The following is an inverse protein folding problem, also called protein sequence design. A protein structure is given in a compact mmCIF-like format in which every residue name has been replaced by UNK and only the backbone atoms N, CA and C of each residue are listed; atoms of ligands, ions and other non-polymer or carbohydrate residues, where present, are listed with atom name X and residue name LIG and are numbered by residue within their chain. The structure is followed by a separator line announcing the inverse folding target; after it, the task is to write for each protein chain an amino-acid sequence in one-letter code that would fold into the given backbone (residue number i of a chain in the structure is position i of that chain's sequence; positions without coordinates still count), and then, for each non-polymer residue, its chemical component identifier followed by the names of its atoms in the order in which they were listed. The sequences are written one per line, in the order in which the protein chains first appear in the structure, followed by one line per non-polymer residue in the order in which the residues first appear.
data_IF_636709955764
#
_entry.id   IF_636709955764
#
_cell.length_a   1.000
_cell.length_b   1.000
_cell.length_c   1.000
_cell.angle_alpha   90.00
_cell.angle_beta   90.00
_cell.angle_gamma   90.00
#
_symmetry.space_group_name_H-M   'P 1'
#
loop_
_entity.id
_entity.type
_entity.pdbx_description
1 polymer ?
#
# COMPACT_ATOMS: atom_id res chain seq x y z
N UNK A 1 17.88 -15.54 -12.20
CA UNK A 1 18.40 -14.95 -13.16
C UNK A 1 17.22 -14.06 -14.19
N UNK A 2 16.69 -12.82 -13.99
CA UNK A 2 15.76 -11.97 -14.53
C UNK A 2 15.99 -12.18 -16.05
N UNK A 3 15.66 -12.84 -17.18
CA UNK A 3 15.64 -13.32 -18.31
C UNK A 3 15.69 -12.26 -18.81
N UNK A 4 16.60 -11.48 -19.97
CA UNK A 4 16.51 -10.26 -21.13
C UNK A 4 15.13 -10.01 -21.76
N UNK A 5 14.60 -11.38 -22.41
CA UNK A 5 13.21 -11.05 -22.95
C UNK A 5 12.24 -10.41 -22.17
N UNK A 6 12.73 -10.46 -20.85
CA UNK A 6 11.20 -10.51 -20.04
C UNK A 6 11.79 -8.51 -19.44
N UNK A 7 12.88 -7.94 -19.16
CA UNK A 7 13.46 -6.53 -19.10
C UNK A 7 12.97 -6.02 -20.59
N UNK A 8 13.01 -6.30 -21.73
CA UNK A 8 13.15 -5.98 -23.01
C UNK A 8 11.45 -6.13 -23.56
N UNK A 9 10.61 -6.79 -22.76
CA UNK A 9 8.93 -6.82 -23.03
C UNK A 9 8.68 -5.83 -21.99
N UNK A 10 8.95 -5.33 -20.72
CA UNK A 10 8.81 -4.72 -19.83
C UNK A 10 8.92 -3.29 -20.10
N UNK A 11 10.19 -2.84 -21.12
CA UNK A 11 10.38 -1.85 -21.76
C UNK A 11 9.27 -1.52 -22.80
N UNK A 12 9.53 -2.55 -23.80
CA UNK A 12 8.38 -2.26 -24.74
C UNK A 12 6.88 -1.74 -24.07
N UNK A 13 6.57 -2.57 -23.41
CA UNK A 13 5.18 -2.22 -22.45
C UNK A 13 5.29 -0.95 -22.29
N UNK A 14 6.02 -0.86 -21.79
CA UNK A 14 6.32 1.26 -20.84
C UNK A 14 6.35 1.96 -22.71
N UNK A 15 7.14 1.85 -23.10
CA UNK A 15 6.96 2.10 -24.59
C UNK A 15 5.66 2.30 -25.35
N UNK A 16 5.17 1.66 -25.23
CA UNK A 16 3.64 1.06 -26.00
C UNK A 16 2.52 2.19 -25.07
N UNK A 17 3.17 2.03 -23.83
CA UNK A 17 1.97 3.29 -23.17
C UNK A 17 2.06 4.86 -23.17
N UNK A 18 3.35 4.96 -23.22
CA UNK A 18 4.04 6.93 -23.58
C UNK A 18 3.16 6.91 -25.14
N UNK A 19 3.29 6.22 -26.36
CA UNK A 19 2.62 6.08 -27.48
C UNK A 19 1.16 6.19 -27.09
N UNK A 20 0.10 5.67 -26.52
CA UNK A 20 -0.96 5.48 -26.07
C UNK A 20 -1.65 6.75 -25.77
N UNK A 21 -0.23 7.55 -24.80
CA UNK A 21 -1.08 8.71 -23.98
C UNK A 21 -0.69 9.99 -25.02
N UNK A 22 0.37 9.87 -25.49
CA UNK A 22 0.32 11.16 -26.82
C UNK A 22 -0.60 10.98 -27.59
N UNK A 23 -1.60 9.48 -27.77
CA UNK A 23 -2.61 9.82 -28.52
C UNK A 23 -3.92 10.28 -27.98
N UNK A 24 -4.04 10.23 -26.59
CA UNK A 24 -5.46 10.16 -25.73
C UNK A 24 -5.96 11.55 -25.68
N UNK A 25 -7.07 11.99 -25.52
CA UNK A 25 -7.74 13.10 -25.51
C UNK A 25 -8.83 13.10 -24.55
N UNK A 26 -9.27 12.10 -24.04
CA UNK A 26 -10.50 11.67 -23.17
C UNK A 26 -9.84 11.88 -21.45
N UNK A 27 -10.64 12.40 -20.58
CA UNK A 27 -10.16 12.71 -19.19
C UNK A 27 -9.65 11.74 -18.23
N UNK A 28 -10.90 10.44 -18.10
CA UNK A 28 -10.65 9.90 -17.38
C UNK A 28 -9.66 8.82 -17.95
N UNK A 29 -9.23 8.48 -19.42
CA UNK A 29 -8.38 7.62 -20.04
C UNK A 29 -6.89 8.20 -19.50
N UNK A 30 -6.58 9.78 -19.94
CA UNK A 30 -5.44 10.27 -19.41
C UNK A 30 -4.93 10.19 -17.93
N UNK A 31 -6.06 9.95 -16.96
CA UNK A 31 -5.90 9.81 -15.62
C UNK A 31 -5.54 8.42 -15.32
N UNK A 32 -5.96 7.60 -16.00
CA UNK A 32 -5.71 5.97 -16.13
C UNK A 32 -4.49 5.96 -16.54
N UNK A 33 -3.98 6.24 -17.53
CA UNK A 33 -2.97 5.98 -18.57
C UNK A 33 -1.43 6.70 -17.59
N UNK A 34 -2.01 7.73 -17.05
CA UNK A 34 -0.88 8.78 -16.09
C UNK A 34 -0.47 7.72 -14.84
N UNK A 35 -1.59 7.13 -14.29
CA UNK A 35 -1.33 6.25 -13.03
C UNK A 35 -0.31 5.06 -13.24
N UNK A 36 -1.08 4.34 -14.59
CA UNK A 36 -0.08 3.19 -15.02
C UNK A 36 0.97 4.01 -15.34
N UNK A 37 1.80 4.59 -15.85
CA UNK A 37 2.85 5.06 -16.50
C UNK A 37 3.58 5.65 -14.96
N UNK A 38 3.23 6.16 -14.14
CA UNK A 38 3.77 6.35 -12.40
C UNK A 38 4.12 5.13 -12.32
N UNK A 39 3.24 4.35 -12.12
CA UNK A 39 3.40 2.97 -11.47
C UNK A 39 5.08 2.17 -12.09
N UNK A 40 5.04 2.14 -13.51
CA UNK A 40 5.80 1.47 -14.09
C UNK A 40 7.31 1.91 -14.45
N UNK A 41 7.20 3.51 -14.42
CA UNK A 41 8.61 4.61 -14.61
C UNK A 41 9.69 3.90 -13.85
N UNK A 42 9.71 3.78 -12.48
CA UNK A 42 10.74 3.73 -11.77
C UNK A 42 11.13 2.26 -11.91
N UNK A 43 10.35 0.87 -12.23
CA UNK A 43 10.24 -0.45 -12.79
C UNK A 43 11.43 -0.84 -13.70
N UNK A 44 10.92 0.36 -15.07
CA UNK A 44 11.44 0.58 -16.19
C UNK A 44 12.48 0.76 -16.39
N UNK A 45 12.86 1.98 -15.53
CA UNK A 45 14.37 2.81 -15.26
C UNK A 45 15.65 1.99 -14.37
N UNK A 46 14.58 1.32 -13.38
CA UNK A 46 15.32 0.27 -13.06
C UNK A 46 16.13 -1.08 -14.02
N UNK A 47 14.85 -1.28 -15.32
CA UNK A 47 15.24 -2.54 -15.60
C UNK A 47 16.66 -2.11 -16.68
N UNK A 48 16.23 -0.62 -17.39
CA UNK A 48 17.17 -0.34 -18.16
C UNK A 48 18.83 -0.05 -17.60
N UNK A 49 18.66 0.30 -16.28
CA UNK A 49 19.96 0.20 -15.26
C UNK A 49 20.60 -0.89 -15.69
N UNK A 50 19.58 -2.80 -15.22
CA UNK A 50 20.20 -3.54 -14.99
C UNK A 50 20.72 -4.32 -16.77
N UNK A 51 20.10 -4.19 -17.59
CA UNK A 51 20.50 -4.00 -18.93
C UNK A 51 21.32 -3.57 -19.37
N UNK A 52 21.87 -2.09 -19.32
CA UNK A 52 23.14 -1.35 -19.75
C UNK A 52 24.35 -1.79 -18.71
N UNK A 53 23.93 -2.51 -17.12
CA UNK A 53 25.59 -2.61 -16.30
C UNK A 53 25.49 -4.52 -17.24
N UNK A 54 24.72 -5.60 -17.57
CA UNK A 54 25.11 -5.99 -18.50
C UNK A 54 25.73 -6.15 -20.13
N UNK A 55 25.17 -5.29 -20.04
CA UNK A 55 25.96 -4.73 -21.91
C UNK A 55 27.64 -4.28 -21.44
N UNK A 56 27.78 -3.69 -20.46
CA UNK A 56 28.98 -3.06 -20.35
C UNK A 56 30.06 -4.08 -19.79
N UNK A 57 29.05 -5.19 -19.15
CA UNK A 57 29.98 -6.63 -18.42
C UNK A 57 30.30 -6.89 -20.00
N UNK A 58 29.55 -7.23 -20.67
CA UNK A 58 30.10 -8.00 -21.87
C UNK A 58 31.17 -6.91 -22.77
N UNK A 59 30.77 -5.79 -22.99
CA UNK A 59 31.69 -5.21 -23.94
C UNK A 59 33.28 -5.21 -22.75
N UNK A 60 33.60 -4.84 -21.41
CA UNK A 60 34.79 -4.77 -20.86
C UNK A 60 34.97 -6.71 -20.75
N UNK A 61 34.14 -7.38 -20.67
CA UNK A 61 35.03 -9.29 -21.27
C UNK A 61 35.79 -8.89 -22.59
N UNK A 62 34.92 -8.10 -23.33
CA UNK A 62 36.02 -8.17 -25.14
C UNK A 62 36.81 -7.80 -24.41
N UNK A 63 37.02 -6.53 -23.94
CA UNK A 63 38.02 -5.26 -23.66
C UNK A 63 39.36 -6.11 -23.25
N UNK A 64 38.96 -7.25 -21.58
CA UNK A 64 39.57 -7.57 -21.76
C UNK A 64 40.71 -8.72 -22.25
N UNK A 65 40.52 -9.36 -23.57
CA UNK A 65 40.76 -10.04 -24.21
C UNK A 65 41.67 -9.42 -25.25
N UNK A 66 42.18 -7.82 -25.33
CA UNK A 66 42.62 -7.05 -26.07
C UNK A 66 44.20 -7.29 -25.94
N UNK A 67 45.03 -7.14 -27.06
CA UNK A 67 46.42 -7.58 -27.03
C UNK A 67 47.39 -6.01 -26.35
N UNK A 68 46.11 -5.02 -25.64
CA UNK A 68 46.66 -3.82 -24.98
C UNK A 68 47.25 -4.10 -23.68
N UNK A 69 47.91 -4.48 -22.97
CA UNK A 69 47.79 -5.13 -21.15
C UNK A 69 47.11 -4.04 -20.63
N UNK A 70 47.45 -2.80 -20.90
CA UNK A 70 47.10 -1.47 -19.93
C UNK A 70 45.82 -1.49 -20.36
N UNK A 71 45.36 -1.64 -21.29
CA UNK A 71 43.67 -1.34 -21.39
C UNK A 71 43.15 -2.48 -20.62
N UNK A 72 43.58 -4.20 -21.17
CA UNK A 72 43.09 -5.02 -20.18
C UNK A 72 42.62 -5.21 -19.01
N UNK A 73 43.89 -4.15 -18.52
CA UNK A 73 44.28 -4.40 -16.54
C UNK A 73 43.05 -2.95 -16.13
N UNK A 74 43.07 -2.47 -17.18
CA UNK A 74 41.91 -1.29 -16.56
C UNK A 74 40.29 -1.73 -16.95
N UNK A 75 40.20 -2.48 -17.70
CA UNK A 75 39.08 -3.16 -18.10
C UNK A 75 38.85 -3.88 -17.02
N UNK A 76 39.79 -5.11 -16.83
CA UNK A 76 39.34 -5.91 -15.48
C UNK A 76 39.26 -5.35 -14.17
N UNK A 77 39.44 -4.32 -13.62
CA UNK A 77 38.86 -3.39 -12.87
C UNK A 77 36.98 -3.15 -12.88
N UNK A 78 37.64 -2.31 -13.78
CA UNK A 78 35.80 -1.90 -14.03
C UNK A 78 35.11 -3.55 -14.19
N UNK A 79 35.59 -4.10 -14.82
CA UNK A 79 34.58 -5.69 -14.98
C UNK A 79 34.12 -6.06 -13.54
N UNK A 80 35.03 -5.87 -12.77
CA UNK A 80 34.84 -6.54 -11.28
C UNK A 80 33.97 -5.68 -10.89
N UNK A 81 34.17 -4.53 -10.92
CA UNK A 81 32.95 -3.52 -10.08
C UNK A 81 31.61 -3.99 -10.36
N UNK A 82 31.71 -3.88 -11.73
CA UNK A 82 30.34 -4.42 -12.04
C UNK A 82 29.98 -5.78 -11.73
N UNK A 83 30.64 -6.64 -11.75
CA UNK A 83 29.91 -8.12 -11.74
C UNK A 83 29.53 -8.34 -10.10
N UNK A 84 30.32 -7.44 -9.15
CA UNK A 84 29.52 -7.06 -7.84
C UNK A 84 28.74 -6.13 -8.02
N UNK A 85 28.27 -5.08 -9.00
CA UNK A 85 27.00 -4.55 -8.74
C UNK A 85 25.90 -5.31 -9.43
N UNK A 86 25.82 -5.63 -10.63
CA UNK A 86 24.78 -6.50 -11.02
C UNK A 86 23.96 -7.34 -10.29
N UNK A 87 24.27 -8.07 -9.65
CA UNK A 87 23.16 -8.59 -8.33
C UNK A 87 22.60 -8.24 -7.82
N UNK A 88 23.08 -6.81 -7.48
CA UNK A 88 22.48 -6.05 -6.23
C UNK A 88 21.02 -5.20 -7.07
N UNK A 89 21.36 -4.66 -8.22
CA UNK A 89 20.68 -4.13 -9.22
C UNK A 89 19.47 -5.04 -9.79
N UNK A 90 20.27 -6.28 -9.95
CA UNK A 90 19.50 -7.38 -10.02
C UNK A 90 17.67 -8.09 -9.00
N UNK A 91 18.56 -7.65 -7.77
CA UNK A 91 17.63 -8.09 -6.59
C UNK A 91 16.81 -6.98 -6.49
N UNK A 92 17.15 -5.82 -6.62
CA UNK A 92 16.36 -4.77 -6.76
C UNK A 92 14.95 -4.60 -7.61
N UNK A 93 15.19 -5.24 -8.99
CA UNK A 93 14.87 -5.45 -9.70
C UNK A 93 13.50 -6.57 -9.53
N UNK A 94 13.68 -7.27 -8.82
CA UNK A 94 13.38 -8.52 -8.39
C UNK A 94 12.37 -8.21 -7.44
N UNK A 95 12.56 -7.11 -5.97
CA UNK A 95 11.77 -6.63 -5.81
C UNK A 95 10.23 -5.89 -6.08
N UNK A 96 10.92 -5.24 -6.88
CA UNK A 96 9.72 -4.14 -7.91
C UNK A 96 9.02 -4.92 -8.94
N UNK A 97 9.51 -6.39 -9.38
CA UNK A 97 8.35 -7.32 -10.35
C UNK A 97 7.82 -8.19 -8.97
N UNK A 98 7.59 -8.04 -7.85
CA UNK A 98 6.67 -8.45 -7.28
C UNK A 98 4.99 -7.63 -7.49
N UNK A 99 4.18 -8.54 -7.33
CA UNK A 99 2.57 -8.14 -7.98
C UNK A 99 2.43 -7.58 -6.39
N UNK A 100 2.22 -6.16 -7.17
CA UNK A 100 1.30 -5.45 -5.99
C UNK A 100 0.35 -6.02 -5.44
N UNK A 101 -0.64 -5.90 -4.25
CA UNK A 101 -1.47 -6.24 -3.70
C UNK A 101 -2.82 -5.30 -4.20
N UNK A 102 -3.92 -5.15 -4.54
CA UNK A 102 -4.53 -4.16 -5.21
C UNK A 102 -5.19 -3.47 -4.08
N UNK A 103 -4.86 -3.59 -2.88
CA UNK A 103 -5.15 -2.38 -1.71
C UNK A 103 -3.67 -1.96 -1.08
N UNK A 104 -2.29 -2.38 -2.21
CA UNK A 104 -1.28 -1.86 -1.12
C UNK A 104 -1.18 0.05 -0.97
N UNK A 105 -2.15 0.59 -2.54
CA UNK A 105 -2.07 2.12 -2.49
C UNK A 105 -3.19 2.32 -1.37
N UNK A 106 -4.02 1.71 -0.77
CA UNK A 106 -4.90 2.12 0.00
C UNK A 106 -4.51 2.64 1.15
N UNK A 107 -5.65 3.71 1.98
CA UNK A 107 -5.65 4.55 3.08
C UNK A 107 -5.56 3.01 4.03
N UNK A 108 -5.92 3.05 5.32
CA UNK A 108 -5.87 2.14 6.03
C UNK A 108 -7.17 3.02 7.54
N UNK A 109 -7.85 1.44 8.29
CA UNK A 109 -8.24 2.09 9.28
C UNK A 109 -6.95 1.06 10.25
N UNK A 110 -6.97 1.66 11.32
CA UNK A 110 -6.00 1.57 12.44
C UNK A 110 -6.61 1.11 13.24
N UNK A 111 -6.67 -0.22 14.12
CA UNK A 111 -7.74 -0.66 15.35
C UNK A 111 -6.45 -0.99 16.11
N UNK A 112 -6.23 0.02 17.55
CA UNK A 112 -5.70 -0.66 18.25
C UNK A 112 -6.26 -1.07 19.63
N UNK A 113 -6.36 -2.44 20.22
CA UNK A 113 -7.20 -2.96 21.35
C UNK A 113 -6.51 -3.44 22.60
N UNK A 114 -6.64 -2.76 23.58
CA UNK A 114 -5.75 -3.23 25.14
C UNK A 114 -6.48 -4.94 24.98
N UNK A 115 -5.03 -6.03 25.32
CA UNK A 115 -4.95 -7.29 25.01
C UNK A 115 -5.17 -7.64 26.94
N UNK A 116 -4.47 -9.03 27.07
CA UNK A 116 -4.02 -9.43 28.43
C UNK A 116 -3.47 -8.08 29.31
N UNK A 117 -3.24 -7.97 30.72
CA UNK A 117 -2.72 -7.00 31.67
C UNK A 117 -3.45 -6.11 32.15
N UNK A 118 -4.89 -5.87 32.09
CA UNK A 118 -6.07 -4.79 32.90
C UNK A 118 -5.13 -3.48 31.94
N UNK A 119 -5.27 -2.69 33.12
CA UNK A 119 -4.51 -1.34 33.06
C UNK A 119 -3.75 -1.07 31.96
N UNK A 120 -2.28 -1.81 32.35
CA UNK A 120 -1.05 -1.82 31.20
C UNK A 120 -1.68 -1.97 29.96
N UNK A 121 -2.24 -2.88 29.66
CA UNK A 121 -2.26 -3.44 28.43
C UNK A 121 -3.18 -1.77 27.53
N UNK A 122 -4.00 -0.64 28.88
CA UNK A 122 -4.36 0.20 28.11
C UNK A 122 -3.71 1.20 28.05
N UNK A 123 -3.10 1.53 28.56
CA UNK A 123 -1.55 2.26 28.54
C UNK A 123 -0.90 1.95 27.28
N UNK A 124 -0.30 0.71 26.96
CA UNK A 124 0.62 -0.26 26.17
C UNK A 124 -0.68 0.69 24.92
N UNK A 125 -1.59 0.13 24.83
CA UNK A 125 -2.86 0.88 23.68
C UNK A 125 -2.52 2.22 22.91
N UNK A 126 -2.54 2.89 24.21
CA UNK A 126 -1.93 4.50 24.46
C UNK A 126 -0.86 4.86 23.55
N UNK A 127 0.19 3.77 23.68
CA UNK A 127 1.69 3.88 23.85
C UNK A 127 1.64 3.34 21.94
N UNK A 128 1.42 2.23 21.91
CA UNK A 128 1.30 2.04 20.31
C UNK A 128 0.73 3.02 19.23
N UNK A 129 -0.63 3.64 19.93
CA UNK A 129 -1.16 4.43 19.11
C UNK A 129 0.03 5.92 18.68
N UNK A 130 0.47 5.93 19.68
CA UNK A 130 0.99 7.47 19.89
C UNK A 130 2.17 7.29 18.76
N UNK A 131 2.72 5.85 18.74
CA UNK A 131 4.12 5.48 18.21
C UNK A 131 3.46 5.50 16.52
N UNK A 132 2.24 4.66 16.38
CA UNK A 132 1.98 4.80 14.72
C UNK A 132 1.53 6.15 14.37
N UNK A 133 0.78 7.00 15.52
CA UNK A 133 0.84 8.68 14.97
C UNK A 133 1.69 9.54 14.51
N UNK A 134 3.25 9.09 15.41
CA UNK A 134 4.22 10.02 14.82
C UNK A 134 4.65 8.97 13.78
N UNK A 135 4.53 8.18 13.82
CA UNK A 135 5.45 7.26 12.41
C UNK A 135 4.45 7.62 10.67
N UNK A 136 3.03 7.94 11.17
CA UNK A 136 2.45 8.85 10.32
C UNK A 136 2.43 10.16 10.18
N UNK A 137 3.20 11.19 10.91
CA UNK A 137 3.65 12.67 10.49
C UNK A 137 5.23 11.65 10.10
N UNK A 138 5.79 11.26 9.91
CA UNK A 138 7.26 11.44 9.68
C UNK A 138 7.13 10.50 7.99
N UNK A 139 6.02 9.77 7.71
CA UNK A 139 5.69 9.52 6.06
C UNK A 139 4.65 10.25 5.63
N UNK A 140 4.31 11.80 6.24
CA UNK A 140 3.61 12.38 5.68
C UNK A 140 2.13 12.19 5.44
N UNK A 141 1.58 11.70 6.46
CA UNK A 141 0.26 10.66 6.26
C UNK A 141 -0.55 11.41 7.11
N UNK A 142 -1.86 11.65 6.73
CA UNK A 142 -2.98 12.17 7.82
C UNK A 142 -3.51 11.24 8.61
N UNK A 143 -3.60 11.77 10.12
CA UNK A 143 -4.40 10.73 11.02
C UNK A 143 -5.74 11.10 11.60
N UNK A 144 -6.54 10.72 11.45
CA UNK A 144 -8.07 11.07 11.94
C UNK A 144 -8.62 10.06 12.39
N UNK A 145 -8.85 10.80 13.98
CA UNK A 145 -9.60 9.49 15.04
C UNK A 145 -10.98 9.38 14.53
N UNK A 146 -11.86 7.98 14.60
CA UNK A 146 -12.95 7.51 14.13
C UNK A 146 -13.71 7.24 15.26
N UNK A 147 -13.02 7.09 16.49
CA UNK A 147 -13.85 6.27 17.70
C UNK A 147 -12.47 6.35 18.55
N UNK A 148 -12.73 6.38 20.22
CA UNK A 148 -12.17 6.19 21.19
C UNK A 148 -12.49 5.50 22.13
N UNK A 149 -12.38 4.46 23.02
CA UNK A 149 -12.94 4.42 24.39
C UNK A 149 -11.37 4.17 25.40
N UNK A 150 -11.57 5.35 26.49
CA UNK A 150 -9.98 5.67 27.21
C UNK A 150 -10.28 4.30 27.74
N UNK A 151 -9.23 3.94 28.97
CA UNK A 151 -8.71 3.05 30.12
C UNK A 151 -8.78 3.95 31.11
N UNK A 152 -8.98 3.48 32.24
CA UNK A 152 -9.33 3.54 33.35
C UNK A 152 -8.40 4.49 34.49
N UNK A 153 -6.76 3.77 33.71
CA UNK A 153 -5.30 4.50 34.33
C UNK A 153 -4.92 5.52 33.71
N UNK A 154 -5.35 5.31 32.03
CA UNK A 154 -4.57 5.87 30.91
C UNK A 154 -4.82 5.63 29.45
N UNK A 155 -3.94 5.83 28.45
CA UNK A 155 -4.00 5.02 27.26
C UNK A 155 -5.90 4.58 26.85
N UNK A 156 -5.88 3.39 26.28
CA UNK A 156 -6.81 3.11 25.96
C UNK A 156 -7.50 1.55 25.31
N UNK A 157 -8.89 1.44 25.87
CA UNK A 157 -9.26 0.49 25.94
C UNK A 157 -9.32 -0.07 24.44
N UNK A 158 -9.92 0.70 23.89
CA UNK A 158 -9.88 0.49 21.93
C UNK A 158 -9.87 2.11 21.60
N UNK A 159 -8.76 2.39 20.31
CA UNK A 159 -8.55 3.16 19.60
C UNK A 159 -8.80 2.64 17.99
N UNK A 160 -9.23 3.88 17.40
CA UNK A 160 -9.64 3.55 15.75
C UNK A 160 -9.58 4.70 15.11
N UNK A 161 -8.38 4.75 13.96
CA UNK A 161 -7.95 5.62 12.98
C UNK A 161 -8.20 5.48 11.83
N UNK A 162 -8.58 6.56 10.91
CA UNK A 162 -8.55 6.37 9.56
C UNK A 162 -6.75 7.06 9.20
N UNK A 163 -6.09 6.15 8.39
CA UNK A 163 -4.93 6.99 8.15
C UNK A 163 -4.96 7.16 7.18
N UNK A 164 -4.79 8.10 6.06
CA UNK A 164 -5.02 8.73 5.12
C UNK A 164 -3.29 8.87 4.02
N UNK A 165 -2.67 8.59 3.13
CA UNK A 165 -1.73 8.88 2.62
C UNK A 165 -1.14 8.05 1.30
N UNK A 166 -0.10 8.17 0.32
CA UNK A 166 0.88 7.40 -0.01
C UNK A 166 1.49 6.18 0.57
N UNK A 167 0.53 4.76 -0.13
CA UNK A 167 0.90 3.39 0.07
C UNK A 167 0.98 2.95 1.37
N UNK A 168 -0.45 3.75 1.86
CA UNK A 168 -0.66 3.16 3.65
C UNK A 168 -0.69 2.00 4.18
N UNK A 169 -1.15 1.33 3.39
CA UNK A 169 -1.51 -0.28 3.68
C UNK A 169 -0.43 -1.18 3.49
N UNK A 170 0.58 -0.82 1.99
CA UNK A 170 1.99 -1.65 1.60
C UNK A 170 2.91 -1.33 3.04
N UNK A 171 2.98 -0.73 3.59
CA UNK A 171 4.01 -0.06 4.82
C UNK A 171 3.00 -0.40 6.24
N UNK A 172 2.06 -0.50 6.31
CA UNK A 172 1.55 -0.93 7.89
C UNK A 172 1.09 -2.61 8.13
N UNK A 173 0.70 -3.39 6.59
CA UNK A 173 -0.03 -4.60 6.25
C UNK A 173 0.47 -5.68 7.23
N UNK A 174 2.36 -5.30 7.59
CA UNK A 174 2.35 -5.98 8.65
C UNK A 174 2.51 -5.86 10.01
N UNK A 175 1.70 -4.73 10.84
CA UNK A 175 2.07 -4.57 11.54
C UNK A 175 0.58 -5.26 12.55
N UNK A 176 -0.11 -5.99 11.80
CA UNK A 176 -1.27 -6.57 11.94
C UNK A 176 -1.06 -7.78 13.10
N UNK A 177 -1.52 -7.93 14.23
CA UNK A 177 -1.24 -8.84 14.96
C UNK A 177 -1.23 -8.61 16.61
N UNK A 178 -0.76 -9.79 17.99
CA UNK A 178 -0.58 -9.43 18.76
C UNK A 178 0.55 -8.49 19.28
N UNK A 179 0.87 -7.72 20.02
CA UNK A 179 2.07 -6.61 20.49
C UNK A 179 1.95 -7.24 21.75
N UNK A 180 3.37 -7.60 21.97
CA UNK A 180 3.84 -7.82 23.84
C UNK A 180 4.61 -6.89 24.39
N UNK A 181 4.04 -6.18 25.40
CA UNK A 181 5.55 -5.51 26.59
C UNK A 181 5.71 -6.74 27.62
N UNK A 182 7.20 -5.99 28.31
CA UNK A 182 7.53 -7.04 29.35
C UNK A 182 8.19 -5.37 29.99
N UNK A 183 7.45 -4.31 30.99
CA UNK A 183 8.06 -3.45 32.19
C UNK A 183 7.60 -4.22 33.07
N UNK A 184 7.96 -2.96 33.99
CA UNK A 184 7.45 -2.29 35.78
C UNK A 184 6.04 -1.56 35.25
N UNK A 185 5.06 -2.46 35.45
CA UNK A 185 3.94 -1.08 35.08
C UNK A 185 3.93 0.39 36.45
N UNK A 186 3.38 1.20 35.56
CA UNK A 186 3.03 2.59 36.35
C UNK A 186 2.06 1.95 37.69
N UNK A 187 1.27 1.33 37.20
CA UNK A 187 0.33 0.57 38.39
C UNK A 187 0.77 0.16 39.62
N UNK A 188 1.99 -0.98 39.11
CA UNK A 188 2.63 -2.15 39.78
C UNK A 188 3.70 -0.86 40.88
N UNK A 189 3.42 -1.43 42.60
CA UNK A 189 4.15 -0.91 43.93
C UNK A 189 5.52 -1.60 44.26
N UNK A 190 5.61 -2.85 43.57
CA UNK A 190 6.69 -3.96 44.16
C UNK A 190 8.25 -4.15 42.89
N UNK A 191 7.68 -3.26 41.73
CA UNK A 191 8.88 -2.95 40.93
C UNK A 191 8.81 -4.39 40.10
N UNK A 192 7.81 -5.55 40.04
CA UNK A 192 7.93 -6.50 39.48
C UNK A 192 7.58 -6.08 38.15
N UNK A 193 8.28 -6.87 37.01
CA UNK A 193 8.11 -7.08 35.76
C UNK A 193 6.83 -7.67 35.51
N UNK A 194 5.86 -7.16 34.50
CA UNK A 194 4.53 -7.85 34.29
C UNK A 194 4.94 -8.29 32.52
N UNK A 195 4.02 -9.18 32.21
CA UNK A 195 4.21 -8.71 30.75
C UNK A 195 2.53 -8.65 30.36
N UNK A 196 2.55 -7.67 29.29
CA UNK A 196 0.90 -7.25 28.45
C UNK A 196 0.86 -7.61 27.65
N UNK A 197 -0.19 -7.36 26.95
CA UNK A 197 -0.67 -7.27 25.18
C UNK A 197 -1.64 -6.53 24.87
N UNK A 198 -1.53 -6.09 23.63
CA UNK A 198 -2.29 -5.24 22.64
C UNK A 198 -2.71 -6.11 21.17
N UNK A 199 -3.76 -5.74 20.96
CA UNK A 199 -3.87 -6.05 19.42
C UNK A 199 -3.79 -5.03 18.75
N UNK A 200 -3.32 -4.52 16.85
CA UNK A 200 -3.19 -3.98 16.02
C UNK A 200 -4.03 -4.69 14.65
N UNK A 201 -4.92 -4.03 14.53
CA UNK A 201 -5.31 -4.38 13.25
C UNK A 201 -5.20 -3.51 12.11
N UNK A 202 -4.73 -4.12 11.18
CA UNK A 202 -4.92 -2.52 10.02
C UNK A 202 -4.96 -3.19 8.74
N UNK A 203 -6.48 -2.44 8.47
CA UNK A 203 -7.80 -2.69 7.50
C UNK A 203 -7.57 -1.88 6.22
N UNK A 204 -7.42 -2.37 5.00
CA UNK A 204 -7.68 -1.15 4.09
C UNK A 204 -8.59 -0.31 3.92
N UNK A 205 -9.03 0.54 3.46
CA UNK A 205 -10.32 1.34 3.62
C UNK A 205 -10.81 0.63 2.06
N UNK A 206 -12.28 0.18 2.52
CA UNK A 206 -12.71 0.43 0.99
C UNK A 206 -12.57 1.27 0.21
N UNK A 207 -12.64 1.17 -0.76
CA UNK A 207 -12.71 2.32 -1.80
C UNK A 207 -14.69 2.20 -1.91
N UNK A 208 -15.19 3.08 -1.74
CA UNK A 208 -16.49 3.45 -2.24
C UNK A 208 -16.57 3.41 -3.77
N UNK A 209 -17.80 1.71 -3.83
CA UNK A 209 -18.17 1.22 -4.88
C UNK A 209 -19.18 2.57 -5.19
N UNK A 210 -19.15 3.32 -6.41
CA UNK A 210 -20.55 3.66 -7.28
C UNK A 210 -21.21 2.55 -7.71
N UNK A 211 -22.37 2.41 -6.75
CA UNK A 211 -23.20 1.26 -7.79
C UNK A 211 -24.64 2.16 -8.48
N UNK A 212 -23.99 2.12 -9.72
CA UNK A 212 -24.61 2.44 -10.73
C UNK A 212 -25.65 1.54 -10.99
N UNK A 213 -26.98 1.98 -10.44
CA UNK A 213 -28.63 1.19 -10.10
C UNK A 213 -29.20 1.64 -11.31
N UNK A 214 -29.39 0.94 -12.81
CA UNK A 214 -29.39 1.12 -13.91
C UNK A 214 -31.13 0.42 -13.47
N UNK A 215 -32.20 1.50 -13.88
CA UNK A 215 -33.58 1.42 -14.30
C UNK A 215 -34.09 -0.04 -15.07
N UNK A 216 -33.91 -0.45 -15.68
CA UNK A 216 -33.80 -1.85 -16.41
C UNK A 216 -33.33 -3.12 -15.57
N UNK A 217 -32.78 -2.89 -14.49
CA UNK A 217 -32.46 -3.87 -13.43
C UNK A 217 -33.50 -3.71 -12.07
N UNK A 218 -34.67 -2.81 -11.94
CA UNK A 218 -35.18 -2.25 -11.29
C UNK A 218 -36.77 -2.78 -11.46
N UNK A 219 -37.33 -3.31 -10.28
CA UNK A 219 -38.67 -3.86 -10.78
C UNK A 219 -39.75 -2.58 -10.02
N UNK A 220 -40.01 -1.90 -10.47
CA UNK A 220 -41.27 -0.78 -9.70
C UNK A 220 -42.71 -1.60 -10.41
N UNK A 221 -42.76 -2.05 -8.97
CA UNK A 221 -44.17 -1.85 -9.30
C UNK A 221 -45.38 -0.71 -8.30
N UNK A 222 -46.06 -0.04 -8.89
CA UNK A 222 -46.72 0.98 -8.84
C UNK A 222 -47.94 0.50 -8.37
N UNK A 223 -48.94 0.68 -6.83
CA UNK A 223 -50.30 0.41 -6.67
C UNK A 223 -50.92 1.53 -5.81
N UNK A 224 -51.65 1.16 -5.23
CA UNK A 224 -52.27 2.21 -4.52
C UNK A 224 -52.22 2.22 -2.73
N UNK A 225 -52.32 2.96 -2.81
CA UNK A 225 -51.32 3.83 -0.88
C UNK A 225 -52.38 2.63 0.30
N UNK A 226 -51.90 2.67 1.24
CA UNK A 226 -52.97 1.79 1.96
C UNK A 226 -53.00 2.27 3.16
N UNK A 227 -53.68 3.19 3.67
CA UNK A 227 -53.93 4.14 5.15
C UNK A 227 -55.24 5.12 4.80
N UNK A 228 -55.66 5.54 6.01
CA UNK A 228 -56.68 6.32 6.03
C UNK A 228 -56.71 7.71 5.46
N UNK A 229 -57.41 7.61 4.09
CA UNK A 229 -57.10 9.06 3.35
C UNK A 229 -58.68 8.63 2.64
N UNK A 230 -58.80 10.58 1.91
CA UNK A 230 -60.43 10.25 0.69
C UNK A 230 -60.70 9.64 -0.38
N UNK A 231 -61.47 10.10 -0.76
CA UNK A 231 -61.59 9.31 -2.31
C UNK A 231 -60.99 8.58 -3.25
N UNK A 232 -59.38 10.10 -3.24
CA UNK A 232 -57.92 9.86 -4.17
C UNK A 232 -57.42 8.47 -3.53
N UNK A 233 -57.09 8.18 -2.52
CA UNK A 233 -56.76 6.88 -1.53
C UNK A 233 -56.86 5.58 -2.66
N UNK A 234 -58.32 5.24 -2.85
CA UNK A 234 -59.06 4.58 -3.63
C UNK A 234 -58.86 4.78 -5.20
N UNK A 235 -58.20 5.52 -5.75
CA UNK A 235 -58.23 6.19 -7.41
C UNK A 235 -57.18 6.03 -7.74
N UNK A 236 -56.36 6.89 -6.56
CA UNK A 236 -54.59 7.37 -7.66
C UNK A 236 -53.84 5.96 -7.10
N UNK A 237 -53.27 5.07 -8.25
CA UNK A 237 -52.27 4.54 -8.17
C UNK A 237 -50.50 5.34 -7.47
N UNK A 238 -50.60 5.34 -6.46
CA UNK A 238 -49.93 6.70 -5.13
C UNK A 238 -48.92 5.92 -4.55
N UNK A 239 -48.77 4.82 -4.38
CA UNK A 239 -47.34 4.45 -3.97
C UNK A 239 -46.37 3.16 -4.49
N UNK A 240 -45.34 3.32 -4.40
CA UNK A 240 -44.33 2.46 -5.13
C UNK A 240 -43.34 1.37 -4.54
N UNK A 241 -42.91 0.50 -4.55
CA UNK A 241 -42.15 -0.43 -4.47
C UNK A 241 -41.16 -1.41 -5.36
#
# INVERSE_FOLDING_TARGET
MIPQSKIDALIAKFEKLEAQMSTVTASDEIIRLSKEHGEMRDVVEKARELSAVRKQIDELQELCESDDKDMAEMAYDELQELKARAPEVEYELQIMLLPKDKADDSSVILEVRAGTGGDEAGIFAGDLFRMYQRYAQLQGWKVEILSASEAEMGGYKEIQASVSGDAVFAKMKFESGVHRVQRVPETETQGRVHTSAATVAVLPEPEEVDIDIKDADLRIDVFRASGPGGQSVNTTDSAVR
#
